data_IF_298383739492
#
_entry.id   IF_298383739492
#
_cell.length_a   1.000
_cell.length_b   1.000
_cell.length_c   1.000
_cell.angle_alpha   90.00
_cell.angle_beta   90.00
_cell.angle_gamma   90.00
#
_symmetry.space_group_name_H-M   'P 1'
#
loop_
_entity.id
_entity.type
_entity.pdbx_description
1 polymer ?
#
# COMPACT_ATOMS: atom_id res chain seq x y z
N UNK A 1 17.24 -13.10 -19.32
CA UNK A 1 16.38 -12.37 -19.19
C UNK A 1 16.35 -11.17 -18.24
N UNK A 2 16.35 -11.94 -16.73
CA UNK A 2 16.49 -10.69 -15.27
C UNK A 2 17.53 -9.63 -16.04
N UNK A 3 18.66 -9.88 -15.84
CA UNK A 3 19.80 -9.60 -16.41
C UNK A 3 19.87 -8.33 -17.50
N UNK A 4 19.43 -9.13 -18.87
CA UNK A 4 18.93 -8.03 -19.83
C UNK A 4 17.90 -7.23 -19.57
N UNK A 5 16.82 -7.46 -18.77
CA UNK A 5 15.49 -6.82 -18.59
C UNK A 5 16.65 -5.21 -17.66
N UNK A 6 17.38 -5.79 -16.29
CA UNK A 6 17.89 -4.62 -15.53
C UNK A 6 19.02 -3.83 -16.91
N UNK A 7 19.56 -4.09 -17.57
CA UNK A 7 20.20 -3.43 -18.17
C UNK A 7 19.63 -2.40 -19.20
N UNK A 8 18.51 -2.59 -19.04
CA UNK A 8 17.50 -2.00 -20.02
C UNK A 8 17.06 -0.49 -19.09
N UNK A 9 17.26 -0.34 -18.22
CA UNK A 9 17.10 0.67 -17.15
C UNK A 9 18.11 2.00 -17.25
N UNK A 10 19.21 1.17 -18.06
CA UNK A 10 20.72 2.41 -17.87
C UNK A 10 19.54 3.46 -18.38
N UNK A 11 20.30 4.76 -18.23
CA UNK A 11 19.85 6.15 -19.07
C UNK A 11 20.08 6.10 -20.30
N UNK A 12 21.29 5.65 -21.04
CA UNK A 12 21.72 5.21 -21.71
C UNK A 12 20.45 4.25 -23.12
N UNK A 13 20.18 3.18 -22.38
CA UNK A 13 19.28 2.38 -22.68
C UNK A 13 17.65 3.00 -22.21
N UNK A 14 17.30 3.69 -21.74
CA UNK A 14 15.81 3.86 -21.57
C UNK A 14 15.98 5.52 -21.79
N UNK A 15 16.03 5.89 -23.08
CA UNK A 15 16.05 7.44 -23.55
C UNK A 15 15.42 8.11 -22.79
N UNK A 16 15.14 9.28 -22.29
CA UNK A 16 14.50 10.66 -21.70
C UNK A 16 14.38 9.85 -19.82
N UNK A 17 14.45 8.84 -19.54
CA UNK A 17 14.98 9.02 -18.22
C UNK A 17 15.67 9.67 -17.20
N UNK A 18 15.63 9.60 -16.47
CA UNK A 18 16.50 10.86 -15.02
C UNK A 18 16.41 10.28 -13.79
N UNK A 19 17.62 10.51 -13.48
CA UNK A 19 17.34 9.91 -11.65
C UNK A 19 16.31 9.92 -10.69
N UNK A 20 15.22 11.02 -11.36
CA UNK A 20 14.00 10.97 -10.41
C UNK A 20 12.72 9.94 -11.13
N UNK A 21 13.20 9.47 -12.18
CA UNK A 21 12.01 8.84 -12.85
C UNK A 21 12.05 7.41 -11.93
N UNK A 22 10.89 7.15 -10.92
CA UNK A 22 10.79 5.31 -11.07
C UNK A 22 10.07 4.76 -11.72
N UNK A 23 9.38 3.45 -11.45
CA UNK A 23 9.31 2.22 -11.92
C UNK A 23 7.83 1.85 -11.12
N UNK A 24 6.68 1.61 -12.18
CA UNK A 24 5.43 0.49 -11.57
C UNK A 24 5.48 -0.59 -12.85
N UNK A 25 5.58 -1.84 -12.10
CA UNK A 25 5.10 -3.24 -12.92
C UNK A 25 3.95 -3.56 -12.43
N UNK A 26 3.02 -3.36 -14.00
CA UNK A 26 1.54 -3.36 -13.77
C UNK A 26 1.74 -4.71 -14.40
N UNK A 27 0.12 -5.48 -14.43
CA UNK A 27 0.31 -6.82 -15.24
C UNK A 27 0.82 -7.93 -15.12
N UNK A 28 1.66 -8.00 -14.08
CA UNK A 28 2.87 -8.99 -13.98
C UNK A 28 2.14 -10.07 -13.51
N UNK A 29 0.98 -11.08 -13.47
CA UNK A 29 0.73 -12.16 -12.78
C UNK A 29 1.10 -13.40 -13.31
N UNK A 30 1.21 -13.05 -15.31
CA UNK A 30 1.10 -12.28 -16.17
C UNK A 30 -0.19 -12.00 -16.30
N UNK A 31 -0.96 -11.01 -17.31
CA UNK A 31 -2.15 -11.02 -17.14
C UNK A 31 -1.97 -11.05 -18.52
N UNK A 32 -3.07 -12.30 -19.78
CA UNK A 32 -2.83 -12.28 -21.08
C UNK A 32 -4.13 -12.37 -21.43
N UNK A 33 -5.01 -11.15 -21.92
CA UNK A 33 -5.89 -10.81 -22.08
C UNK A 33 -7.39 -12.24 -22.79
N UNK A 34 -6.26 -13.25 -23.54
CA UNK A 34 -7.20 -13.84 -24.32
C UNK A 34 -6.99 -15.83 -23.40
N UNK A 35 -6.17 -15.31 -22.67
CA UNK A 35 -5.25 -16.29 -21.73
C UNK A 35 -6.37 -17.32 -21.38
N UNK A 36 -6.16 -18.62 -20.44
CA UNK A 36 -6.93 -19.04 -19.23
C UNK A 36 -7.20 -17.89 -18.26
N UNK A 37 -8.45 -17.66 -17.64
CA UNK A 37 -8.08 -16.99 -16.48
C UNK A 37 -7.65 -15.84 -16.32
N UNK A 38 -7.33 -15.47 -17.61
CA UNK A 38 -6.72 -13.59 -17.99
C UNK A 38 -5.74 -14.10 -17.66
N UNK A 39 -4.83 -15.00 -18.11
CA UNK A 39 -3.09 -15.79 -17.74
C UNK A 39 -2.77 -16.45 -18.41
N UNK A 40 -1.60 -17.30 -18.43
CA UNK A 40 -0.58 -18.05 -19.38
C UNK A 40 -1.01 -19.27 -19.37
N UNK A 41 -0.91 -19.57 -20.64
CA UNK A 41 -0.97 -21.44 -20.39
C UNK A 41 -0.03 -22.28 -19.37
N UNK A 42 -0.86 -23.15 -19.21
CA UNK A 42 -0.28 -24.44 -18.23
C UNK A 42 1.20 -24.64 -18.65
N UNK A 43 0.77 -25.20 -19.65
CA UNK A 43 2.14 -26.06 -20.61
C UNK A 43 2.94 -25.30 -21.11
N UNK A 44 2.92 -24.03 -20.78
CA UNK A 44 3.98 -23.26 -21.54
C UNK A 44 5.48 -23.19 -21.10
N UNK A 45 6.31 -23.70 -21.83
CA UNK A 45 7.42 -23.70 -21.10
C UNK A 45 8.61 -22.59 -20.72
N UNK A 46 9.22 -22.44 -19.48
CA UNK A 46 9.90 -21.85 -18.75
C UNK A 46 11.47 -22.13 -18.78
N UNK A 47 12.07 -21.24 -18.74
CA UNK A 47 13.48 -21.44 -18.62
C UNK A 47 13.94 -22.73 -17.27
N UNK A 48 14.93 -23.58 -18.01
CA UNK A 48 14.69 -25.39 -17.46
C UNK A 48 14.04 -25.82 -17.19
N UNK A 49 13.12 -25.95 -18.63
CA UNK A 49 12.37 -27.04 -19.13
C UNK A 49 10.90 -27.12 -18.01
N UNK A 50 11.00 -26.18 -17.32
CA UNK A 50 9.83 -26.14 -16.18
C UNK A 50 8.59 -25.63 -16.94
N UNK A 51 7.30 -26.08 -16.49
CA UNK A 51 5.72 -25.85 -16.76
C UNK A 51 5.94 -24.17 -16.13
N UNK A 52 4.63 -23.96 -16.54
CA UNK A 52 3.88 -21.83 -16.34
C UNK A 52 3.23 -22.72 -15.26
N UNK A 53 2.92 -23.88 -14.93
CA UNK A 53 2.25 -24.10 -13.94
C UNK A 53 3.08 -24.33 -12.18
N UNK A 54 4.35 -24.63 -12.78
CA UNK A 54 5.24 -24.79 -11.34
C UNK A 54 5.53 -23.57 -10.91
N UNK A 55 6.06 -22.29 -12.11
CA UNK A 55 6.53 -20.87 -11.72
C UNK A 55 4.92 -19.76 -11.99
N UNK A 56 4.19 -19.92 -11.88
CA UNK A 56 3.46 -18.67 -12.54
C UNK A 56 2.79 -18.05 -11.08
N UNK A 57 3.45 -18.34 -9.79
CA UNK A 57 3.15 -17.65 -8.58
C UNK A 57 4.66 -16.52 -8.26
N UNK A 58 5.79 -16.91 -9.07
CA UNK A 58 6.88 -16.51 -8.88
C UNK A 58 7.60 -15.57 -9.95
N UNK A 59 6.45 -15.80 -11.04
CA UNK A 59 6.51 -14.47 -11.92
C UNK A 59 6.73 -13.29 -12.06
N UNK A 60 5.58 -12.68 -11.36
CA UNK A 60 5.39 -11.31 -11.16
C UNK A 60 6.66 -11.03 -9.73
N UNK A 61 7.00 -11.51 -9.03
CA UNK A 61 8.44 -11.39 -8.27
C UNK A 61 9.60 -11.32 -9.14
N UNK A 62 9.91 -12.12 -9.98
CA UNK A 62 10.39 -12.01 -11.10
C UNK A 62 11.23 -10.78 -11.64
N UNK A 63 9.59 -10.12 -12.22
CA UNK A 63 9.93 -9.02 -12.81
C UNK A 63 10.12 -7.81 -11.89
N UNK A 64 9.44 -7.73 -10.73
CA UNK A 64 9.90 -6.49 -9.50
C UNK A 64 11.21 -7.03 -9.13
N UNK A 65 11.77 -8.02 -8.75
CA UNK A 65 13.15 -8.28 -8.98
C UNK A 65 14.17 -7.39 -9.58
N UNK A 66 13.85 -7.95 -10.81
CA UNK A 66 14.65 -7.45 -12.04
C UNK A 66 14.52 -5.85 -12.10
N UNK A 67 13.15 -5.33 -11.96
CA UNK A 67 13.60 -3.39 -12.04
C UNK A 67 13.69 -2.91 -10.81
N UNK A 68 13.71 -3.88 -10.10
CA UNK A 68 14.57 -3.25 -8.76
C UNK A 68 15.94 -2.92 -8.56
N UNK A 69 16.19 -4.15 -9.64
CA UNK A 69 18.00 -4.29 -9.61
C UNK A 69 18.12 -3.45 -11.36
N UNK A 70 17.75 -3.35 -11.72
CA UNK A 70 18.23 -2.32 -13.10
C UNK A 70 18.15 -1.03 -12.58
N UNK A 71 16.91 -0.54 -11.21
CA UNK A 71 16.56 0.80 -11.16
C UNK A 71 18.63 0.95 -9.97
N UNK A 72 18.85 0.26 -9.28
CA UNK A 72 20.21 -0.17 -8.23
C UNK A 72 21.37 0.16 -9.55
N UNK A 73 21.37 -0.84 -10.47
CA UNK A 73 22.13 -0.83 -11.20
C UNK A 73 22.47 0.67 -12.02
N UNK A 74 21.41 1.25 -12.79
CA UNK A 74 21.53 2.69 -13.14
C UNK A 74 22.43 3.70 -12.47
N UNK A 75 22.37 3.54 -11.16
CA UNK A 75 22.54 4.87 -10.34
C UNK A 75 23.95 4.24 -9.60
N UNK A 76 24.77 3.07 -10.30
CA UNK A 76 25.78 2.65 -10.09
C UNK A 76 25.84 2.08 -8.56
N UNK A 77 24.47 1.50 -8.00
CA UNK A 77 24.87 1.09 -6.75
C UNK A 77 24.17 1.75 -5.30
N UNK A 78 24.01 3.19 -6.07
CA UNK A 78 23.89 4.59 -4.58
C UNK A 78 22.72 4.62 -4.83
N UNK A 79 21.87 4.53 -5.57
CA UNK A 79 20.31 4.93 -5.11
C UNK A 79 19.59 3.69 -4.57
N UNK A 80 18.68 3.63 -3.73
CA UNK A 80 17.35 3.00 -3.61
C UNK A 80 16.35 3.22 -4.53
N UNK A 81 15.89 1.16 -5.09
CA UNK A 81 15.19 1.52 -5.68
C UNK A 81 13.59 1.98 -5.27
N UNK A 82 12.31 2.51 -6.01
CA UNK A 82 11.44 2.43 -5.63
C UNK A 82 10.59 1.51 -7.30
N UNK A 83 10.01 0.54 -6.67
CA UNK A 83 9.57 -0.06 -7.43
C UNK A 83 8.22 -0.60 -6.84
N UNK A 84 7.02 -0.42 -7.59
CA UNK A 84 5.57 -0.23 -7.41
C UNK A 84 4.65 -2.03 -7.96
N UNK A 85 4.65 -3.52 -7.87
CA UNK A 85 4.25 -4.19 -8.45
C UNK A 85 3.04 -4.96 -7.77
N UNK A 86 2.25 -5.46 -8.81
CA UNK A 86 0.23 -5.74 -8.98
C UNK A 86 0.73 -7.09 -8.40
N UNK A 87 1.83 -7.90 -8.80
CA UNK A 87 1.39 -9.55 -8.90
C UNK A 87 2.80 -9.42 -7.49
N UNK A 88 2.98 -10.57 -6.63
CA UNK A 88 4.14 -10.76 -5.87
C UNK A 88 3.94 -12.25 -5.16
N UNK A 89 4.95 -12.41 -4.46
CA UNK A 89 5.08 -13.78 -3.65
C UNK A 89 5.95 -13.62 -2.31
N UNK A 90 6.41 -14.76 -1.60
CA UNK A 90 7.17 -14.75 -0.67
C UNK A 90 8.13 -13.95 -0.74
N UNK A 91 9.43 -13.39 -0.46
CA UNK A 91 9.87 -12.65 -0.87
C UNK A 91 10.08 -10.64 -1.28
N UNK A 92 9.02 -11.03 -1.75
CA UNK A 92 8.30 -9.87 -2.90
C UNK A 92 9.15 -8.42 -2.16
N UNK A 93 9.14 -7.98 -0.85
CA UNK A 93 9.32 -7.11 0.44
C UNK A 93 10.62 -6.63 0.14
N UNK A 94 11.70 -7.06 -0.60
CA UNK A 94 12.91 -6.98 -0.85
C UNK A 94 12.92 -6.19 -1.89
N UNK A 95 11.51 -5.74 -3.11
CA UNK A 95 12.06 -5.18 -4.34
C UNK A 95 11.29 -4.08 -4.08
N UNK A 96 9.91 -3.49 -3.12
CA UNK A 96 9.44 -2.42 -2.94
C UNK A 96 8.13 -2.51 -2.53
N UNK A 97 7.10 -1.84 -2.95
CA UNK A 97 5.98 -2.07 -2.52
C UNK A 97 4.97 -2.70 -3.52
N UNK A 98 3.60 -2.99 -3.02
CA UNK A 98 2.79 -3.40 -3.53
C UNK A 98 1.28 -3.00 -3.19
N UNK A 99 0.24 -3.43 -4.08
CA UNK A 99 -0.78 -2.37 -3.86
C UNK A 99 -2.10 -3.46 -4.04
N UNK A 100 -3.40 -3.73 -4.14
CA UNK A 100 -4.49 -4.57 -3.63
C UNK A 100 -5.02 -4.60 -5.02
N UNK A 101 -4.68 -4.19 -6.30
CA UNK A 101 -5.03 -4.09 -7.26
C UNK A 101 -6.42 -3.02 -7.58
N UNK A 102 -6.90 -3.35 -8.74
CA UNK A 102 -8.04 -2.29 -8.76
C UNK A 102 -9.47 -2.66 -8.43
N UNK A 103 -9.56 -1.82 -7.19
CA UNK A 103 -10.60 -1.40 -6.48
C UNK A 103 -11.70 -0.66 -6.80
N UNK A 104 -12.65 -0.32 -6.20
CA UNK A 104 -14.29 0.44 -7.16
C UNK A 104 -13.82 1.42 -5.93
N UNK A 105 -14.76 2.54 -6.17
CA UNK A 105 -14.82 3.69 -5.28
C UNK A 105 -16.44 3.84 -4.71
N UNK A 106 -16.51 2.66 -4.12
CA UNK A 106 -17.56 1.93 -3.06
C UNK A 106 -16.69 2.09 -1.41
N UNK A 107 -18.02 2.30 -0.73
CA UNK A 107 -17.58 2.36 0.72
C UNK A 107 -17.00 0.78 1.71
N UNK A 108 -17.54 0.18 0.88
CA UNK A 108 -17.32 -1.49 1.49
C UNK A 108 -15.52 -1.72 0.56
N UNK A 109 -15.46 -1.32 -0.32
CA UNK A 109 -13.76 -1.10 -0.63
C UNK A 109 -13.28 -0.26 0.22
N UNK A 110 -13.63 0.85 0.44
CA UNK A 110 -12.53 2.02 1.58
C UNK A 110 -12.56 0.55 3.12
N UNK A 111 -13.26 0.47 3.20
CA UNK A 111 -13.21 -0.85 4.49
C UNK A 111 -12.47 -1.72 4.10
N UNK A 112 -12.64 -2.60 3.16
CA UNK A 112 -11.99 -3.96 2.87
C UNK A 112 -10.51 -3.75 2.55
N UNK A 113 -9.89 -2.33 2.16
CA UNK A 113 -8.36 -1.95 2.53
C UNK A 113 -7.58 -2.07 3.86
N UNK A 114 -8.38 -2.26 4.54
CA UNK A 114 -7.42 -2.55 6.19
C UNK A 114 -6.95 -4.00 6.50
N UNK A 115 -8.30 -4.76 6.14
CA UNK A 115 -7.80 -6.08 6.41
C UNK A 115 -7.12 -6.58 5.10
N UNK A 116 -6.90 -6.30 3.98
CA UNK A 116 -5.77 -6.73 3.01
C UNK A 116 -4.75 -6.26 3.32
N UNK A 117 -4.48 -4.81 3.71
CA UNK A 117 -2.94 -4.01 4.31
C UNK A 117 -2.67 -5.29 5.61
N UNK A 118 -3.42 -5.39 6.63
CA UNK A 118 -2.83 -6.21 7.59
C UNK A 118 -2.55 -7.60 7.34
N UNK A 119 -3.50 -8.34 6.42
CA UNK A 119 -3.25 -9.18 5.87
C UNK A 119 -1.71 -9.73 4.98
N UNK A 120 -1.20 -8.70 4.04
CA UNK A 120 0.22 -8.48 3.86
C UNK A 120 1.09 -7.68 4.67
N UNK A 121 0.99 -7.31 5.48
CA UNK A 121 1.67 -7.00 6.64
C UNK A 121 2.36 -8.24 7.36
N UNK A 122 1.63 -9.09 7.76
CA UNK A 122 1.19 -10.16 8.32
C UNK A 122 2.43 -10.90 7.97
N UNK A 123 2.55 -11.62 6.40
CA UNK A 123 3.26 -12.09 5.83
C UNK A 123 4.78 -11.51 5.26
N UNK A 124 4.92 -10.49 5.93
CA UNK A 124 5.77 -9.37 5.83
C UNK A 124 5.95 -8.61 4.58
N UNK A 125 4.87 -8.46 4.00
CA UNK A 125 4.68 -7.43 3.14
C UNK A 125 4.08 -5.94 3.51
N UNK A 126 4.79 -5.27 4.53
CA UNK A 126 4.73 -4.18 4.70
C UNK A 126 4.68 -2.83 3.95
N UNK A 127 4.95 -2.55 2.93
CA UNK A 127 4.58 -1.39 1.85
C UNK A 127 3.82 -2.05 0.85
N UNK A 128 2.42 -1.78 1.61
CA UNK A 128 1.11 -2.41 0.99
C UNK A 128 0.23 -0.70 1.16
N UNK A 129 -0.80 -0.89 0.15
CA UNK A 129 -1.96 0.31 -0.02
C UNK A 129 -3.01 -0.14 -1.08
N UNK A 130 -3.99 0.30 -0.73
CA UNK A 130 -4.84 0.40 -1.82
C UNK A 130 -5.16 1.72 -2.82
N UNK A 131 -6.08 1.81 -3.98
CA UNK A 131 -5.87 2.89 -4.78
C UNK A 131 -6.89 3.95 -3.26
N UNK A 132 -6.70 5.01 -3.34
CA UNK A 132 -6.99 6.73 -2.71
C UNK A 132 -8.25 6.93 -3.95
N UNK A 133 -9.41 6.62 -3.39
CA UNK A 133 -10.57 7.13 -4.07
C UNK A 133 -10.98 5.71 -5.07
N UNK A 134 -10.74 4.70 -5.11
CA UNK A 134 -11.11 3.74 -5.65
C UNK A 134 -10.85 3.12 -6.96
N UNK A 135 -10.32 2.66 -7.56
CA UNK A 135 -10.27 2.16 -8.94
C UNK A 135 -11.13 2.82 -10.53
N UNK A 136 -12.52 1.43 -10.23
CA UNK A 136 -13.34 1.85 -10.92
C UNK A 136 -14.01 3.23 -10.30
N UNK A 137 -15.51 3.27 -11.09
CA UNK A 137 -16.46 3.95 -10.98
C UNK A 137 -16.15 5.61 -10.55
N UNK A 138 -17.01 6.57 -10.15
CA UNK A 138 -16.62 7.83 -9.84
C UNK A 138 -17.04 7.88 -7.86
N UNK A 139 -15.60 7.85 -7.04
CA UNK A 139 -16.66 8.20 -5.73
C UNK A 139 -17.36 9.73 -5.45
N UNK A 140 -18.41 9.62 -4.67
CA UNK A 140 -18.79 10.89 -3.99
C UNK A 140 -18.14 11.58 -3.30
N UNK A 141 -17.67 13.11 -3.31
CA UNK A 141 -16.67 13.83 -2.62
C UNK A 141 -16.33 13.61 -0.72
N UNK A 142 -17.73 13.16 -0.34
CA UNK A 142 -17.26 12.39 1.42
C UNK A 142 -16.39 11.68 1.24
N UNK A 143 -16.84 10.35 0.41
CA UNK A 143 -15.82 8.86 0.40
C UNK A 143 -14.47 9.09 -0.07
N UNK A 144 -14.52 9.94 -0.98
CA UNK A 144 -12.53 10.50 -1.32
C UNK A 144 -12.12 11.40 -0.21
N UNK A 145 -13.04 12.28 0.45
CA UNK A 145 -12.31 12.79 1.53
C UNK A 145 -12.00 11.37 2.81
N UNK A 146 -12.66 10.63 2.75
CA UNK A 146 -12.61 9.17 3.81
C UNK A 146 -11.54 8.68 3.45
N UNK A 147 -11.61 8.71 2.19
CA UNK A 147 -10.14 7.35 1.31
C UNK A 147 -8.80 8.50 1.47
N UNK A 148 -8.85 9.61 1.73
CA UNK A 148 -7.32 10.33 1.78
C UNK A 148 -7.46 10.12 3.24
N UNK A 149 -7.86 10.51 3.86
CA UNK A 149 -7.99 10.10 5.60
C UNK A 149 -7.51 9.06 5.72
N UNK A 150 -8.22 7.70 5.22
CA UNK A 150 -7.43 6.34 5.68
C UNK A 150 -6.15 6.42 5.21
N UNK A 151 -6.02 6.26 3.72
CA UNK A 151 -4.71 6.48 2.93
C UNK A 151 -3.58 6.94 3.42
N UNK A 152 -3.59 8.46 3.98
CA UNK A 152 -3.15 8.97 5.02
C UNK A 152 -2.30 8.14 6.12
N UNK A 153 -2.83 6.86 6.49
CA UNK A 153 -2.80 6.50 7.47
C UNK A 153 -2.22 4.37 7.23
N UNK A 154 -2.34 4.37 5.59
CA UNK A 154 -1.38 3.68 5.39
C UNK A 154 0.18 3.33 4.81
N UNK A 155 0.65 2.49 4.79
CA UNK A 155 1.80 2.45 4.27
C UNK A 155 2.28 2.90 2.88
N UNK A 156 1.56 2.23 1.68
CA UNK A 156 1.60 2.99 0.56
C UNK A 156 0.62 3.73 0.43
N UNK A 157 0.70 5.03 -0.02
CA UNK A 157 -0.25 5.72 -0.19
C UNK A 157 -0.21 6.19 -2.12
N UNK A 158 -1.35 6.48 -2.39
CA UNK A 158 -1.04 6.86 -3.57
C UNK A 158 -3.03 6.77 -4.27
N UNK A 159 -3.40 8.03 -4.87
CA UNK A 159 -4.71 8.14 -5.54
C UNK A 159 -4.17 7.82 -7.14
N UNK A 160 -5.38 6.64 -7.76
CA UNK A 160 -5.39 6.47 -8.64
C UNK A 160 -6.43 6.43 -9.06
N UNK A 161 -6.90 5.93 -10.52
CA UNK A 161 -8.28 6.26 -11.16
C UNK A 161 -8.22 5.75 -12.35
N UNK A 162 -9.30 4.88 -13.06
CA UNK A 162 -9.81 4.25 -13.97
C UNK A 162 -9.81 4.91 -15.26
N UNK A 163 -9.15 4.99 -16.85
CA UNK A 163 -9.55 5.60 -18.21
C UNK A 163 -10.87 6.57 -18.14
N UNK A 164 -11.86 5.65 -17.64
CA UNK A 164 -13.59 6.39 -18.05
C UNK A 164 -13.88 7.20 -16.63
N UNK A 165 -12.68 7.41 -15.36
CA UNK A 165 -13.65 8.11 -14.36
C UNK A 165 -12.94 9.78 -15.03
N UNK A 166 -14.14 10.53 -14.05
CA UNK A 166 -13.83 11.70 -14.15
C UNK A 166 -12.53 12.18 -13.14
N UNK A 167 -11.79 13.61 -13.93
CA UNK A 167 -10.55 14.24 -13.22
C UNK A 167 -11.30 14.63 -11.33
N UNK A 168 -9.98 13.92 -10.53
CA UNK A 168 -10.22 14.12 -9.37
C UNK A 168 -9.41 14.33 -8.49
N UNK A 169 -8.21 15.16 -9.15
CA UNK A 169 -7.32 15.90 -8.51
C UNK A 169 -8.13 16.52 -6.71
N UNK A 170 -7.58 16.33 -5.70
CA UNK A 170 -7.87 17.08 -4.68
C UNK A 170 -8.80 18.68 -4.97
N UNK A 171 -7.63 19.29 -5.66
CA UNK A 171 -7.97 20.68 -6.09
C UNK A 171 -9.27 20.99 -6.37
N UNK A 172 -9.71 20.20 -7.65
CA UNK A 172 -11.45 20.23 -8.06
C UNK A 172 -12.79 19.93 -7.46
N UNK A 173 -12.43 19.65 -5.86
CA UNK A 173 -13.16 19.44 -4.65
C UNK A 173 -13.11 20.74 -4.56
N UNK A 174 -14.84 21.39 -3.83
CA UNK A 174 -14.91 21.99 -3.34
C UNK A 174 -14.40 22.49 -1.69
N UNK A 175 -13.98 23.74 -1.64
CA UNK A 175 -13.04 24.17 -0.19
C UNK A 175 -13.17 23.07 1.10
N UNK A 176 -14.48 23.01 1.37
CA UNK A 176 -14.88 22.49 2.34
C UNK A 176 -14.18 20.73 2.67
N UNK A 177 -14.11 20.14 0.96
CA UNK A 177 -13.60 19.05 0.94
C UNK A 177 -12.00 19.03 0.81
N UNK A 178 -11.43 20.00 0.14
CA UNK A 178 -10.51 19.92 0.03
C UNK A 178 -9.12 20.44 0.86
N UNK A 179 -10.08 21.35 2.20
CA UNK A 179 -8.95 21.41 3.68
C UNK A 179 -9.06 19.94 4.35
N UNK A 180 -9.98 19.28 4.15
CA UNK A 180 -10.09 18.52 5.33
C UNK A 180 -9.11 17.16 4.32
N UNK A 181 -9.07 17.33 3.28
CA UNK A 181 -8.09 16.34 2.00
C UNK A 181 -6.31 17.01 2.76
N UNK A 182 -6.19 18.47 2.44
CA UNK A 182 -4.76 19.17 2.83
C UNK A 182 -4.65 18.55 4.64
N UNK A 183 -5.62 18.31 5.52
CA UNK A 183 -5.14 18.46 6.52
C UNK A 183 -4.68 16.50 6.79
N UNK A 184 -5.28 15.79 5.75
CA UNK A 184 -5.05 14.54 6.10
C UNK A 184 -3.53 14.32 5.47
N UNK A 185 -3.35 15.37 4.39
CA UNK A 185 -1.65 15.48 4.00
C UNK A 185 -0.95 16.07 4.86
N UNK A 186 -1.40 16.60 5.65
CA UNK A 186 -0.25 17.69 6.52
C UNK A 186 -0.11 16.37 7.61
N UNK A 187 -1.38 15.76 8.00
CA UNK A 187 -0.89 14.39 8.97
C UNK A 187 0.30 13.29 8.59
N UNK A 188 -0.18 12.96 7.78
CA UNK A 188 0.95 12.28 6.67
C UNK A 188 2.31 12.90 6.88
N UNK A 189 2.53 13.86 6.03
CA UNK A 189 3.90 14.60 5.93
C UNK A 189 4.76 15.05 7.74
N UNK A 190 3.69 15.71 8.11
CA UNK A 190 4.36 15.61 9.75
C UNK A 190 5.10 14.50 10.46
N UNK A 191 3.78 12.86 10.08
CA UNK A 191 4.39 11.68 10.89
C UNK A 191 5.74 11.09 10.24
N UNK A 192 5.98 11.84 8.55
CA UNK A 192 7.28 11.04 7.98
C UNK A 192 8.41 10.80 8.78
N UNK A 193 9.06 11.29 9.44
CA UNK A 193 9.85 10.64 10.51
C UNK A 193 9.75 9.43 11.15
N UNK A 194 8.60 9.50 11.62
CA UNK A 194 7.51 8.40 12.59
C UNK A 194 7.76 7.03 11.07
N UNK A 195 6.82 7.22 10.00
CA UNK A 195 7.07 6.23 9.13
C UNK A 195 8.02 5.24 8.59
N UNK A 196 9.38 6.63 8.55
CA UNK A 196 10.22 6.46 8.26
C UNK A 196 11.22 5.18 9.25
N UNK A 197 11.34 5.48 10.37
CA UNK A 197 11.75 4.83 11.58
C UNK A 197 10.66 3.45 11.55
N UNK A 198 9.76 3.24 11.13
CA UNK A 198 8.77 2.33 11.09
C UNK A 198 9.01 1.13 10.54
N UNK A 199 9.59 1.71 9.02
CA UNK A 199 9.84 1.05 7.84
C UNK A 199 11.17 0.46 8.32
N UNK A 200 11.94 1.48 8.81
CA UNK A 200 13.68 0.91 9.00
C UNK A 200 13.44 -0.58 10.09
N UNK A 201 12.72 -0.42 11.28
CA UNK A 201 12.52 -1.69 12.14
C UNK A 201 11.82 -2.84 11.21
N UNK A 202 10.94 -2.59 9.93
CA UNK A 202 10.18 -3.42 9.33
C UNK A 202 11.67 -4.12 8.65
N UNK A 203 12.55 -3.25 7.69
CA UNK A 203 13.69 -3.63 7.66
C UNK A 203 14.60 -4.82 8.12
N UNK A 204 15.04 -4.16 9.61
CA UNK A 204 15.71 -4.71 10.69
C UNK A 204 15.36 -5.92 11.29
N UNK A 205 14.00 -5.75 11.62
CA UNK A 205 13.54 -6.96 11.68
C UNK A 205 12.75 -7.44 11.78
N UNK A 206 11.50 -7.51 10.62
CA UNK A 206 10.54 -7.81 10.08
C UNK A 206 9.29 -7.78 10.64
N UNK A 207 8.99 -7.23 11.34
CA UNK A 207 7.85 -6.51 12.48
C UNK A 207 7.15 -5.34 11.29
N UNK A 208 6.23 -5.73 11.42
CA UNK A 208 5.16 -5.02 10.38
C UNK A 208 4.91 -3.81 10.78
N UNK A 209 4.59 -2.76 9.65
CA UNK A 209 4.96 -1.33 9.89
C UNK A 209 3.18 -1.17 10.51
N UNK A 210 2.18 -1.82 9.42
CA UNK A 210 0.46 -1.17 10.05
C UNK A 210 0.44 -2.77 11.10
N UNK A 211 -0.27 -2.77 12.12
CA UNK A 211 -0.56 -4.20 12.87
C UNK A 211 -1.89 -4.21 13.34
N UNK A 212 -2.44 -5.43 12.85
CA UNK A 212 -3.64 -5.71 14.09
C UNK A 212 -3.30 -5.67 15.67
N UNK A 213 -4.33 -5.05 15.99
CA UNK A 213 -4.15 -5.18 17.50
C UNK A 213 -3.92 -6.04 18.64
N UNK A 214 -4.27 -7.83 17.76
CA UNK A 214 -3.38 -8.93 18.31
C UNK A 214 -2.05 -8.90 18.61
N UNK A 215 -1.27 -8.58 17.73
CA UNK A 215 -0.16 -8.26 17.62
C UNK A 215 0.59 -7.84 18.46
N UNK A 216 -0.26 -6.79 19.28
CA UNK A 216 0.49 -5.91 20.02
C UNK A 216 0.10 -6.48 21.91
N UNK A 217 -1.58 -7.05 21.18
CA UNK A 217 -2.38 -7.43 22.87
C UNK A 217 -2.69 -8.65 22.44
N UNK A 218 -1.49 -9.64 22.47
CA UNK A 218 -2.12 -11.14 22.08
C UNK A 218 -3.01 -11.86 23.23
N UNK A 219 -3.36 -11.40 24.37
CA UNK A 219 -3.56 -12.27 25.57
C UNK A 219 -5.32 -11.50 25.61
N UNK A 220 -5.24 -10.46 24.97
CA UNK A 220 -6.77 -9.66 24.55
C UNK A 220 -7.97 -10.57 23.67
N UNK A 221 -8.58 -11.63 23.47
CA UNK A 221 -9.57 -12.11 22.99
C UNK A 221 -10.12 -10.97 22.06
N UNK A 222 -10.71 -10.27 22.43
CA UNK A 222 -11.48 -9.19 21.76
C UNK A 222 -11.06 -8.81 20.67
N UNK A 223 -9.57 -8.54 20.41
CA UNK A 223 -8.69 -7.63 19.93
C UNK A 223 -8.74 -8.85 18.49
N UNK A 224 -8.59 -9.98 18.36
CA UNK A 224 -8.67 -11.48 17.32
C UNK A 224 -9.35 -11.03 15.73
N UNK A 225 -10.40 -10.64 15.86
CA UNK A 225 -11.14 -10.49 14.72
C UNK A 225 -11.87 -8.41 14.50
N UNK A 226 -10.88 -8.08 15.26
CA UNK A 226 -10.78 -6.22 14.93
C UNK A 226 -9.89 -6.25 13.24
N UNK A 227 -10.70 -5.65 12.81
CA UNK A 227 -10.04 -5.28 11.32
C UNK A 227 -10.76 -3.90 10.62
N UNK A 228 -11.30 -3.32 11.12
CA UNK A 228 -11.86 -1.78 11.04
C UNK A 228 -10.69 -0.36 11.90
N UNK A 229 -10.13 -1.35 12.52
CA UNK A 229 -8.61 -0.11 13.28
C UNK A 229 -7.48 -0.97 13.35
N UNK A 230 -6.62 -0.31 13.10
CA UNK A 230 -5.29 -0.48 13.44
C UNK A 230 -4.04 -0.09 13.99
N UNK A 231 -2.94 -0.51 14.46
CA UNK A 231 -1.95 0.08 14.93
C UNK A 231 -0.43 0.97 14.09
N UNK A 232 0.16 1.32 13.87
CA UNK A 232 1.08 2.11 13.29
C UNK A 232 1.97 1.58 14.63
N UNK A 233 2.79 0.66 14.55
CA UNK A 233 4.09 0.52 14.92
C UNK A 233 3.40 0.04 16.66
N UNK A 234 3.78 0.57 17.49
CA UNK A 234 2.77 0.02 19.39
C UNK A 234 2.90 1.67 19.47
N UNK A 235 2.63 3.04 18.69
CA UNK A 235 2.79 4.24 19.42
C UNK A 235 1.40 4.66 19.26
N UNK A 236 0.55 4.28 17.68
CA UNK A 236 -0.48 5.45 16.81
C UNK A 236 -1.40 4.19 16.90
N UNK A 237 -2.81 4.27 17.57
CA UNK A 237 -4.09 3.77 17.15
C UNK A 237 -4.98 4.72 16.48
N UNK A 238 -5.38 3.77 14.80
CA UNK A 238 -6.06 4.66 14.02
C UNK A 238 -7.09 3.58 13.74
N UNK A 239 -8.64 4.70 13.77
CA UNK A 239 -9.64 4.04 13.37
C UNK A 239 -10.64 4.70 12.54
N UNK A 240 -9.98 4.66 10.83
CA UNK A 240 -10.68 5.55 10.03
C UNK A 240 -12.26 5.59 10.17
N UNK A 241 -12.61 7.10 9.50
CA UNK A 241 -14.52 6.68 9.09
C UNK A 241 -14.18 6.03 8.00
N UNK A 242 -15.28 4.89 7.87
CA UNK A 242 -15.44 4.15 6.79
C UNK A 242 -16.71 3.89 6.38
N UNK A 243 -17.96 4.83 7.36
CA UNK A 243 -18.89 4.76 6.77
C UNK A 243 -19.46 6.16 6.28
N UNK A 244 -20.65 5.85 5.37
CA UNK A 244 -21.12 7.49 4.72
C UNK A 244 -22.02 8.13 5.96
N UNK A 245 -22.15 9.64 6.18
CA UNK A 245 -22.75 10.52 6.93
C UNK A 245 -22.42 10.21 8.37
N UNK A 246 -21.30 9.30 8.56
CA UNK A 246 -20.54 9.75 9.89
C UNK A 246 -19.93 11.01 10.00
N UNK A 247 -19.96 11.21 11.75
CA UNK A 247 -19.65 12.78 11.96
C UNK A 247 -18.61 12.59 12.95
N UNK A 248 -18.39 11.31 13.00
CA UNK A 248 -16.83 11.18 14.10
C UNK A 248 -15.84 11.97 13.38
N UNK A 249 -15.20 12.27 14.60
CA UNK A 249 -13.81 12.68 13.41
C UNK A 249 -12.42 11.34 13.35
N UNK A 250 -12.08 11.35 12.26
CA UNK A 250 -11.06 9.87 12.60
C UNK A 250 -10.13 10.88 13.62
N UNK A 251 -9.97 9.89 14.27
CA UNK A 251 -9.28 10.22 15.09
C UNK A 251 -7.85 9.25 15.45
N UNK A 252 -6.93 9.46 15.42
CA UNK A 252 -5.77 8.95 15.46
C UNK A 252 -5.42 8.92 16.65
N UNK A 253 -5.17 8.28 17.76
CA UNK A 253 -5.08 8.23 19.10
C UNK A 253 -3.38 7.66 19.84
N UNK A 254 -2.49 8.83 19.69
CA UNK A 254 -1.38 8.48 20.68
C UNK A 254 -1.58 7.41 22.07
N UNK A 255 -0.95 6.17 21.83
CA UNK A 255 -0.95 5.04 23.13
C UNK A 255 -0.70 5.96 24.31
N UNK A 256 -1.06 6.00 25.69
CA UNK A 256 -0.78 6.44 26.45
C UNK A 256 0.33 4.93 27.26
N UNK A 257 1.37 4.78 27.58
CA UNK A 257 2.15 3.79 28.07
C UNK A 257 1.54 3.66 29.45
N UNK A 258 1.07 4.48 30.29
CA UNK A 258 0.93 4.62 31.78
C UNK A 258 -0.50 3.65 32.04
N UNK A 259 -1.29 3.55 31.04
CA UNK A 259 -2.95 3.25 31.14
C UNK A 259 -2.78 1.28 30.65
N UNK A 260 -3.10 0.54 32.05
CA UNK A 260 -3.70 -0.90 31.68
C UNK A 260 -5.27 -0.34 31.10
N UNK A 261 -5.43 -0.45 30.09
CA UNK A 261 -6.91 -0.18 29.40
C UNK A 261 -7.07 -0.84 28.22
N UNK A 262 -8.46 -1.31 28.22
CA UNK A 262 -9.75 -1.82 27.83
C UNK A 262 -9.77 -1.10 26.36
N UNK A 263 -9.57 -2.04 25.35
CA UNK A 263 -9.42 -1.54 23.81
C UNK A 263 -10.35 -0.69 23.57
N UNK A 264 -11.70 -0.50 24.34
CA UNK A 264 -12.80 0.69 23.86
C UNK A 264 -12.04 2.26 24.74
N UNK A 265 -11.28 2.25 25.51
CA UNK A 265 -11.03 3.50 25.96
C UNK A 265 -9.40 4.40 25.03
N UNK A 266 -9.34 3.94 24.44
CA UNK A 266 -8.23 4.61 23.77
C UNK A 266 -8.03 5.80 23.08
N UNK A 267 -8.90 6.64 22.86
CA UNK A 267 -9.33 7.95 22.52
C UNK A 267 -8.52 9.56 22.93
N UNK A 268 -7.67 9.61 23.03
CA UNK A 268 -7.08 11.02 23.32
C UNK A 268 -7.16 11.87 22.26
N UNK A 269 -7.99 13.01 21.79
CA UNK A 269 -8.08 13.72 21.25
C UNK A 269 -6.80 14.54 20.95
N UNK A 270 -6.20 14.57 19.58
CA UNK A 270 -5.33 15.59 18.99
C UNK A 270 -6.00 16.48 18.88
N UNK A 271 -6.68 17.77 19.47
CA UNK A 271 -6.79 19.18 19.32
C UNK A 271 -7.27 19.79 20.84
N UNK A 272 -6.25 20.19 21.81
CA UNK A 272 -5.91 21.17 22.47
C UNK A 272 -4.75 21.66 22.50
N UNK A 273 -4.54 23.14 21.69
CA UNK A 273 -3.90 24.20 21.71
C UNK A 273 -4.16 25.09 20.48
#
# INVERSE_FOLDING_TARGET
>A
MRAWWANMFSYDNYEGSAPNLFVWNDMNEPSVFNGPEVTMLKDAQHYGGWEHRDVHNIYGLYVHMATADGLRQRSGGMERPFVLARAFFAGSQRFGAVWTGDNTAEWDHLKISIPMCLSLGLVGLSFCGADVGGFFKNPEPELLVRWYQMGAYQPFFRAHAHLDTGRREPWLLPSQHNDIIRDALGQRYSLLPFWYTLFYQAHREGIPVMRPLWVQYPQDVTTFSIDDQYLLGDALLVHPVSDSGAHDPCVPAWRDNRASMDASAAVFRMYEG
#
